data_IF_540673206509
#
_entry.id   IF_540673206509
#
_cell.length_a   1.000
_cell.length_b   1.000
_cell.length_c   1.000
_cell.angle_alpha   90.00
_cell.angle_beta   90.00
_cell.angle_gamma   90.00
#
_symmetry.space_group_name_H-M   'P 1'
#
loop_
_entity.id
_entity.type
_entity.pdbx_description
1 polymer ?
#
# COMPACT_ATOMS: atom_id res chain seq x y z
N UNK A 1 52.49 -68.61 16.34
CA UNK A 1 53.14 -67.71 16.71
C UNK A 1 53.30 -66.79 15.54
N UNK A 2 53.49 -65.04 15.83
CA UNK A 2 53.76 -64.28 15.10
C UNK A 2 52.80 -62.71 15.43
N UNK A 3 52.90 -62.34 16.84
CA UNK A 3 54.08 -61.32 17.05
C UNK A 3 53.34 -60.18 16.92
N UNK A 4 52.81 -59.43 17.56
CA UNK A 4 52.19 -57.87 17.80
C UNK A 4 53.40 -57.01 17.78
N UNK A 5 53.38 -56.44 16.67
CA UNK A 5 54.15 -55.08 16.36
C UNK A 5 53.70 -53.74 16.64
N UNK A 6 53.95 -53.68 17.42
CA UNK A 6 53.54 -52.19 18.37
C UNK A 6 54.11 -51.00 17.53
N UNK A 7 52.95 -50.76 16.74
CA UNK A 7 53.42 -49.55 15.40
C UNK A 7 53.85 -48.18 16.11
N UNK A 8 54.85 -48.27 17.05
CA UNK A 8 55.66 -47.05 17.50
C UNK A 8 56.82 -46.80 17.09
N UNK A 9 57.12 -45.88 15.94
CA UNK A 9 58.03 -45.59 15.75
C UNK A 9 58.01 -44.50 14.31
N UNK A 10 57.79 -43.28 14.15
CA UNK A 10 58.30 -42.37 13.23
C UNK A 10 58.02 -40.82 13.53
N UNK A 11 58.99 -40.17 14.24
CA UNK A 11 59.32 -38.90 14.53
C UNK A 11 59.55 -37.46 13.56
N UNK A 12 59.33 -38.55 11.71
CA UNK A 12 59.51 -37.39 11.14
C UNK A 12 57.88 -36.85 10.26
N UNK A 13 57.00 -37.42 10.82
CA UNK A 13 55.67 -37.17 10.41
C UNK A 13 54.98 -35.85 11.18
N UNK A 14 55.29 -36.20 12.67
CA UNK A 14 54.94 -34.67 13.18
C UNK A 14 55.31 -33.25 13.18
N UNK A 15 56.40 -33.40 12.22
CA UNK A 15 56.61 -31.80 11.57
C UNK A 15 56.13 -31.57 10.47
N UNK A 16 55.74 -32.15 9.56
CA UNK A 16 55.10 -31.91 8.44
C UNK A 16 53.78 -31.61 8.64
N UNK A 17 53.07 -32.54 9.66
CA UNK A 17 51.70 -32.46 10.01
C UNK A 17 51.59 -30.74 10.83
N UNK A 18 52.48 -30.75 11.85
CA UNK A 18 52.77 -29.29 12.49
C UNK A 18 52.80 -27.85 11.62
N UNK A 19 53.05 -28.02 9.92
CA UNK A 19 53.44 -27.29 9.39
C UNK A 19 52.41 -26.81 8.37
N UNK A 20 50.95 -28.01 8.31
CA UNK A 20 50.26 -28.00 7.24
C UNK A 20 48.97 -27.60 8.46
N UNK A 21 48.87 -28.15 9.91
CA UNK A 21 47.74 -27.38 10.68
C UNK A 21 48.71 -26.19 10.55
N UNK A 22 49.41 -25.32 10.97
CA UNK A 22 49.97 -23.84 11.01
C UNK A 22 48.93 -23.04 9.79
N UNK A 23 49.64 -24.28 8.56
CA UNK A 23 48.96 -23.62 7.21
C UNK A 23 47.21 -23.07 7.19
N UNK A 24 46.96 -24.42 8.12
CA UNK A 24 45.30 -24.91 7.74
C UNK A 24 44.37 -23.80 9.25
N UNK A 25 45.09 -23.36 9.88
CA UNK A 25 44.54 -22.24 11.11
C UNK A 25 44.51 -21.06 10.20
N UNK A 26 46.29 -20.58 9.56
CA UNK A 26 46.26 -18.83 9.28
C UNK A 26 45.20 -19.06 8.09
N UNK A 27 44.84 -19.87 7.10
CA UNK A 27 43.87 -20.14 5.78
C UNK A 27 42.40 -20.05 7.07
N UNK A 28 42.25 -20.68 7.72
CA UNK A 28 40.93 -20.18 8.42
C UNK A 28 40.18 -18.96 9.22
N UNK A 29 41.63 -18.62 9.38
CA UNK A 29 41.68 -17.20 10.28
C UNK A 29 41.31 -16.53 9.40
N UNK A 30 42.25 -16.57 7.94
CA UNK A 30 42.01 -15.36 7.01
C UNK A 30 40.74 -15.40 6.27
N UNK A 31 40.31 -16.56 6.49
CA UNK A 31 38.53 -16.76 5.61
C UNK A 31 37.59 -16.63 6.69
N UNK A 32 37.74 -16.35 8.06
CA UNK A 32 36.93 -16.23 9.09
C UNK A 32 37.19 -14.27 9.09
N UNK A 33 38.23 -13.58 8.60
CA UNK A 33 38.26 -11.89 8.25
C UNK A 33 37.24 -11.44 7.24
N UNK A 34 36.50 -12.14 6.30
CA UNK A 34 36.39 -11.83 5.24
C UNK A 34 34.83 -11.28 5.60
N UNK A 35 34.07 -11.44 6.36
CA UNK A 35 32.96 -11.09 6.99
C UNK A 35 32.53 -9.74 7.31
N UNK A 36 33.81 -8.92 7.97
CA UNK A 36 33.63 -7.75 8.60
C UNK A 36 33.76 -6.64 7.66
N UNK A 37 33.89 -6.96 6.03
CA UNK A 37 34.21 -5.85 5.53
C UNK A 37 32.10 -5.79 4.35
N UNK A 38 31.45 -6.02 4.79
CA UNK A 38 30.15 -6.37 4.31
C UNK A 38 29.56 -4.61 4.15
N UNK A 39 29.54 -4.15 3.05
CA UNK A 39 29.09 -2.99 2.69
C UNK A 39 27.35 -2.92 3.43
N UNK A 40 27.21 -2.04 4.14
CA UNK A 40 25.73 -1.83 4.54
C UNK A 40 24.89 -1.84 3.61
N UNK A 41 23.33 -2.73 3.39
CA UNK A 41 23.04 -2.65 2.34
C UNK A 41 22.40 -1.24 1.83
N UNK A 42 22.63 -1.34 0.66
CA UNK A 42 22.42 0.09 -0.34
C UNK A 42 20.69 0.34 0.02
N UNK A 43 20.32 1.31 0.88
CA UNK A 43 18.72 1.46 1.38
C UNK A 43 18.83 2.56 0.44
N UNK A 44 17.78 2.29 -0.93
CA UNK A 44 17.16 2.97 -1.77
C UNK A 44 16.12 3.43 -1.21
N UNK A 45 16.02 4.77 -0.55
CA UNK A 45 14.55 5.78 -0.15
C UNK A 45 13.55 5.40 -1.51
N UNK A 46 13.04 4.93 -2.08
CA UNK A 46 12.10 5.18 -3.07
C UNK A 46 10.76 5.56 -2.88
N UNK A 47 10.56 6.73 -3.42
CA UNK A 47 9.79 7.84 -3.14
C UNK A 47 8.14 7.31 -3.91
N UNK A 48 7.58 6.95 -3.11
CA UNK A 48 6.24 6.53 -3.76
C UNK A 48 5.14 7.59 -3.57
N UNK A 49 5.03 7.70 -4.87
CA UNK A 49 3.68 8.91 -4.97
C UNK A 49 2.59 8.24 -4.80
N UNK A 50 1.97 8.03 -3.46
CA UNK A 50 0.72 7.36 -3.20
C UNK A 50 -0.75 8.48 -3.55
N UNK A 51 -1.47 8.86 -4.33
CA UNK A 51 -2.49 9.60 -4.50
C UNK A 51 -3.18 9.37 -3.60
N UNK A 52 -3.38 10.26 -2.41
CA UNK A 52 -4.30 10.55 -1.01
C UNK A 52 -5.41 11.29 -1.85
N UNK A 53 -6.23 10.46 -1.16
CA UNK A 53 -7.95 10.56 -0.96
C UNK A 53 -8.44 11.68 -0.39
N UNK A 54 -8.60 12.89 -1.38
CA UNK A 54 -9.08 14.55 -0.84
C UNK A 54 -11.22 14.42 -0.72
N UNK A 55 -11.38 15.12 0.18
CA UNK A 55 -12.44 14.91 0.35
C UNK A 55 -13.41 15.47 -0.84
N UNK A 56 -14.24 15.03 -1.07
CA UNK A 56 -15.42 15.42 -2.39
C UNK A 56 -15.96 16.90 -1.78
N UNK A 57 -16.01 17.50 -3.33
CA UNK A 57 -16.43 18.95 -3.39
C UNK A 57 -17.64 19.15 -3.93
N UNK A 58 -18.59 17.89 -4.05
CA UNK A 58 -19.78 18.45 -4.69
C UNK A 58 -20.54 19.01 -3.97
N UNK A 59 -21.46 19.43 -4.05
CA UNK A 59 -22.43 20.67 -3.44
C UNK A 59 -23.69 20.28 -3.16
N UNK A 60 -24.31 19.82 -2.08
CA UNK A 60 -25.46 19.55 -1.66
C UNK A 60 -26.44 19.74 -2.39
N UNK A 61 -27.43 19.30 -3.06
CA UNK A 61 -28.66 20.23 -3.66
C UNK A 61 -29.53 20.62 -2.69
N UNK A 62 -30.21 21.61 -3.40
CA UNK A 62 -31.35 22.37 -2.39
C UNK A 62 -32.77 21.96 -2.32
N UNK A 63 -33.02 21.65 -0.92
CA UNK A 63 -34.38 21.24 -0.86
C UNK A 63 -35.11 21.97 -1.38
N UNK A 64 -36.26 21.67 -2.34
CA UNK A 64 -37.42 21.97 -3.13
C UNK A 64 -38.16 22.05 -1.49
N UNK A 65 -39.59 23.20 -1.99
CA UNK A 65 -40.08 23.63 -1.59
C UNK A 65 -41.43 22.71 -1.46
N UNK A 66 -42.09 21.79 -0.18
CA UNK A 66 -42.89 20.74 -0.32
C UNK A 66 -44.46 21.38 -0.56
N UNK A 67 -45.04 21.00 -1.20
CA UNK A 67 -46.45 20.96 -1.86
C UNK A 67 -47.62 21.48 -0.31
N UNK A 68 -47.24 20.21 0.80
CA UNK A 68 -47.95 19.92 1.57
C UNK A 68 -47.34 20.68 2.65
N UNK A 69 -45.84 20.97 3.25
CA UNK A 69 -45.82 22.31 4.05
C UNK A 69 -46.74 24.15 3.51
N UNK A 70 -47.03 24.17 2.53
CA UNK A 70 -48.16 25.21 2.05
C UNK A 70 -49.48 25.28 2.42
N UNK A 71 -50.10 23.62 2.79
CA UNK A 71 -51.49 23.39 2.89
C UNK A 71 -52.12 24.45 4.49
N UNK A 72 -53.36 24.63 4.07
CA UNK A 72 -53.90 25.56 5.47
C UNK A 72 -54.81 24.71 6.37
N UNK A 73 -54.32 24.69 7.48
CA UNK A 73 -55.67 24.20 8.53
C UNK A 73 -56.44 23.97 7.98
N UNK A 74 -56.73 22.67 8.17
CA UNK A 74 -58.51 22.40 7.59
C UNK A 74 -58.73 22.10 6.53
N UNK A 75 -57.69 21.94 5.56
CA UNK A 75 -57.52 21.58 3.90
C UNK A 75 -58.29 20.03 4.09
N UNK A 76 -59.30 19.96 2.87
CA UNK A 76 -60.03 19.02 2.45
C UNK A 76 -59.24 17.66 2.25
N UNK A 77 -59.97 16.16 2.59
CA UNK A 77 -58.95 15.30 1.96
C UNK A 77 -58.32 15.03 0.62
N UNK A 78 -58.90 15.74 -0.08
CA UNK A 78 -58.70 15.89 -1.53
C UNK A 78 -57.52 16.59 -1.95
N UNK A 79 -57.42 18.08 -1.35
CA UNK A 79 -56.61 18.86 -1.35
C UNK A 79 -55.21 18.47 -0.53
N UNK A 80 -55.36 17.63 0.31
CA UNK A 80 -54.39 16.69 0.71
C UNK A 80 -53.42 15.72 -0.01
N UNK A 81 -54.59 15.34 -0.57
CA UNK A 81 -54.07 14.01 -1.54
C UNK A 81 -53.37 14.71 -2.85
N UNK A 82 -54.13 15.35 -3.69
CA UNK A 82 -53.35 16.68 -4.53
C UNK A 82 -52.09 17.08 -4.30
N UNK A 83 -51.81 17.45 -2.92
CA UNK A 83 -50.67 18.16 -2.47
C UNK A 83 -49.28 16.64 -2.53
N UNK A 84 -50.28 16.47 -1.49
CA UNK A 84 -49.18 14.58 -1.45
C UNK A 84 -48.42 14.01 -2.86
N UNK A 85 -49.52 13.82 -3.83
CA UNK A 85 -48.76 13.37 -5.18
C UNK A 85 -47.95 14.26 -5.67
N UNK A 86 -48.63 15.81 -5.68
CA UNK A 86 -47.46 16.53 -6.30
C UNK A 86 -46.18 16.63 -5.49
N UNK A 87 -46.10 16.26 -4.14
CA UNK A 87 -44.79 16.24 -3.34
C UNK A 87 -44.23 14.84 -3.84
N UNK A 88 -44.53 13.28 -3.77
CA UNK A 88 -43.66 12.55 -4.26
C UNK A 88 -43.14 12.41 -5.30
N UNK A 89 -43.81 13.09 -6.12
CA UNK A 89 -43.43 13.84 -7.60
C UNK A 89 -41.89 14.41 -7.45
N UNK A 90 -42.13 15.50 -6.60
CA UNK A 90 -40.98 16.27 -6.32
C UNK A 90 -40.30 15.43 -5.73
N UNK A 91 -40.55 14.83 -4.72
CA UNK A 91 -39.11 14.08 -4.27
C UNK A 91 -38.40 13.19 -4.52
N UNK A 92 -38.95 12.45 -5.32
CA UNK A 92 -38.42 11.39 -6.52
C UNK A 92 -37.70 12.49 -7.74
N UNK A 93 -37.46 13.66 -8.03
CA UNK A 93 -37.29 14.11 -8.65
C UNK A 93 -35.87 14.73 -8.06
N UNK A 94 -35.68 15.27 -6.30
CA UNK A 94 -34.87 15.51 -5.48
C UNK A 94 -34.12 14.37 -5.21
N UNK A 95 -34.45 12.85 -4.75
CA UNK A 95 -33.65 11.75 -4.99
C UNK A 95 -32.66 11.69 -6.42
N UNK A 96 -33.09 11.83 -7.34
CA UNK A 96 -32.48 11.95 -8.70
C UNK A 96 -31.10 12.48 -8.13
N UNK A 97 -31.63 14.34 -7.69
CA UNK A 97 -30.13 14.77 -7.92
C UNK A 97 -29.32 14.83 -6.89
N UNK A 98 -29.71 13.78 -5.68
CA UNK A 98 -29.26 13.49 -4.76
C UNK A 98 -28.32 12.32 -4.77
N UNK A 99 -28.73 11.35 -5.60
CA UNK A 99 -28.11 10.18 -5.86
C UNK A 99 -27.17 10.65 -6.98
N UNK A 100 -27.33 11.54 -7.84
CA UNK A 100 -26.53 11.88 -8.83
C UNK A 100 -24.98 12.96 -8.26
N UNK A 101 -25.39 13.86 -7.40
CA UNK A 101 -24.52 14.38 -6.60
C UNK A 101 -23.63 13.10 -6.20
N UNK A 102 -24.49 11.85 -5.20
CA UNK A 102 -23.39 10.87 -4.36
C UNK A 102 -22.54 9.96 -5.23
N UNK A 103 -22.91 9.65 -6.39
CA UNK A 103 -22.27 9.60 -7.40
C UNK A 103 -21.00 9.72 -7.99
N UNK A 104 -20.93 11.13 -7.81
CA UNK A 104 -19.65 11.78 -8.32
C UNK A 104 -18.53 11.60 -7.13
N UNK A 105 -18.78 11.60 -5.99
CA UNK A 105 -18.60 11.45 -4.48
C UNK A 105 -17.74 10.23 -4.25
N UNK A 106 -18.59 9.14 -4.97
CA UNK A 106 -18.29 7.48 -4.55
C UNK A 106 -17.59 6.53 -5.66
N UNK A 107 -17.44 7.49 -7.05
CA UNK A 107 -16.69 6.98 -7.90
C UNK A 107 -15.17 6.46 -7.38
N UNK A 108 -14.86 5.49 -8.03
CA UNK A 108 -13.21 5.09 -7.86
C UNK A 108 -12.35 5.95 -8.03
N UNK A 109 -11.49 5.99 -7.35
CA UNK A 109 -9.89 6.71 -7.98
C UNK A 109 -9.34 6.06 -8.77
N UNK A 110 -9.31 5.65 -9.67
CA UNK A 110 -8.15 5.16 -10.54
C UNK A 110 -6.71 5.87 -10.50
N UNK A 111 -5.81 4.82 -10.14
CA UNK A 111 -4.99 5.47 -10.43
C UNK A 111 -3.97 6.00 -12.03
N UNK A 112 -3.90 7.32 -11.89
CA UNK A 112 -2.93 7.80 -13.06
C UNK A 112 -2.27 7.04 -13.88
N UNK A 113 -2.52 6.89 -15.04
CA UNK A 113 -1.70 5.65 -15.87
C UNK A 113 -0.38 6.17 -15.66
N UNK A 114 0.86 5.00 -15.16
CA UNK A 114 1.60 5.22 -15.20
C UNK A 114 2.59 5.66 -16.49
N UNK A 115 2.78 6.68 -16.22
CA UNK A 115 3.19 7.33 -17.40
C UNK A 115 4.87 6.64 -17.05
N UNK A 116 5.48 6.16 -18.13
CA UNK A 116 6.96 5.49 -17.97
C UNK A 116 7.88 6.70 -17.44
N UNK A 117 8.24 6.43 -16.40
CA UNK A 117 9.86 6.76 -15.94
C UNK A 117 10.78 7.25 -16.83
N UNK A 118 10.53 8.96 -17.16
CA UNK A 118 11.03 9.50 -17.95
C UNK A 118 10.81 11.17 -18.49
N UNK A 119 9.42 11.33 -18.45
CA UNK A 119 9.29 12.65 -19.32
C UNK A 119 8.62 13.77 -17.78
N UNK A 120 8.92 13.43 -16.66
CA UNK A 120 8.74 14.60 -15.41
C UNK A 120 9.23 15.73 -15.32
N UNK A 121 9.59 16.48 -16.86
CA UNK A 121 10.36 17.43 -16.48
C UNK A 121 9.65 19.05 -16.46
N UNK A 122 8.23 18.49 -16.94
CA UNK A 122 7.49 20.07 -17.22
C UNK A 122 6.35 20.11 -16.21
N UNK A 123 6.48 20.01 -14.88
CA UNK A 123 5.62 20.78 -13.60
C UNK A 123 5.39 22.53 -14.43
N UNK A 124 4.80 22.82 -14.15
CA UNK A 124 4.07 24.63 -14.38
C UNK A 124 4.73 25.08 -13.18
N UNK A 125 5.49 25.58 -12.70
CA UNK A 125 5.65 26.99 -11.27
C UNK A 125 4.23 27.56 -11.31
#
# INVERSE_FOLDING_TARGET
MKTLVDKSRNPQGWLVDKSRFLQGCMLLAAVALTGCNTTPPRVEIQRVNVAVPVACQEKEPERPVMPTEALRPGATVDQFTQAAQAEIERRKGYEVQLVAALAICTRPIEPAPQQPLGLRSAWPK
#
